data_IF_349146951588
#
_entry.id   IF_349146951588
#
_cell.length_a   1.000
_cell.length_b   1.000
_cell.length_c   1.000
_cell.angle_alpha   90.00
_cell.angle_beta   90.00
_cell.angle_gamma   90.00
#
_symmetry.space_group_name_H-M   'P 1'
#
loop_
_entity.id
_entity.type
_entity.pdbx_description
1 polymer ?
#
# COMPACT_ATOMS: atom_id res chain seq x y z
N UNK A 1 52.95 18.36 31.11
CA UNK A 1 51.35 17.97 32.67
C UNK A 1 50.81 18.57 31.13
N UNK A 2 50.14 18.47 30.12
CA UNK A 2 48.71 18.71 29.80
C UNK A 2 47.66 18.00 30.32
N UNK A 3 47.24 19.00 30.71
CA UNK A 3 45.32 19.03 31.00
C UNK A 3 44.31 19.44 29.71
N UNK A 4 44.12 18.14 29.19
CA UNK A 4 42.91 17.99 28.76
C UNK A 4 41.70 18.24 29.07
N UNK A 5 40.48 19.44 28.95
CA UNK A 5 39.54 19.93 29.15
C UNK A 5 38.37 19.30 28.30
N UNK A 6 37.63 18.05 28.61
CA UNK A 6 36.70 17.66 27.79
C UNK A 6 35.54 18.83 28.09
N UNK A 7 34.59 19.44 27.46
CA UNK A 7 33.52 20.38 27.41
C UNK A 7 32.43 19.24 27.02
N UNK A 8 31.74 18.62 28.36
CA UNK A 8 30.50 18.00 27.78
C UNK A 8 29.33 18.97 27.51
N UNK A 9 28.74 18.89 26.24
CA UNK A 9 27.11 19.45 25.52
C UNK A 9 26.58 18.90 26.15
N UNK A 10 25.58 19.45 27.12
CA UNK A 10 24.49 18.80 27.80
C UNK A 10 23.39 19.26 26.79
N UNK A 11 22.78 18.16 25.70
CA UNK A 11 21.53 18.64 24.98
C UNK A 11 20.12 18.62 25.87
N UNK A 12 19.61 19.64 25.91
CA UNK A 12 18.60 19.91 26.91
C UNK A 12 17.44 19.38 25.45
N UNK A 13 16.91 18.64 25.24
CA UNK A 13 15.87 18.18 25.15
C UNK A 13 14.27 18.63 25.27
N UNK A 14 13.55 20.05 24.86
CA UNK A 14 12.83 20.46 25.26
C UNK A 14 11.27 19.82 24.96
N UNK A 15 11.03 18.59 25.54
CA UNK A 15 9.78 18.20 25.66
C UNK A 15 8.21 19.39 25.51
N UNK A 16 7.95 19.54 23.82
CA UNK A 16 7.20 20.26 23.89
C UNK A 16 5.61 19.22 23.99
N UNK A 17 4.92 19.79 24.96
CA UNK A 17 3.50 19.30 25.74
C UNK A 17 2.92 18.71 24.26
N UNK A 18 2.52 17.83 24.05
CA UNK A 18 2.13 17.46 22.52
C UNK A 18 0.27 17.18 23.44
N UNK A 19 -0.53 18.14 22.73
CA UNK A 19 -2.09 18.53 23.37
C UNK A 19 -2.73 17.02 22.50
N UNK A 20 -3.25 16.44 22.72
CA UNK A 20 -3.60 15.18 21.88
C UNK A 20 -5.07 15.24 21.62
N UNK A 21 -5.34 14.95 21.01
CA UNK A 21 -6.42 15.08 20.48
C UNK A 21 -7.33 13.29 20.59
N UNK A 22 -7.76 13.41 21.87
CA UNK A 22 -8.31 11.79 22.18
C UNK A 22 -9.69 11.02 21.21
N UNK A 23 -9.04 10.70 20.09
CA UNK A 23 -9.89 10.05 19.28
C UNK A 23 -9.39 8.50 19.36
N UNK A 24 -10.24 7.58 20.34
CA UNK A 24 -9.80 6.16 20.14
C UNK A 24 -9.93 5.41 18.95
N UNK A 25 -9.28 5.25 18.12
CA UNK A 25 -9.24 4.08 17.17
C UNK A 25 -9.34 2.70 17.48
N UNK A 26 -9.79 1.55 16.72
CA UNK A 26 -9.83 0.46 16.89
C UNK A 26 -8.32 0.18 17.03
N UNK A 27 -7.50 -1.21 17.34
CA UNK A 27 -6.58 -1.42 17.01
C UNK A 27 -6.40 -2.88 16.51
N UNK A 28 -7.40 -3.70 17.04
CA UNK A 28 -8.15 -4.58 15.64
C UNK A 28 -9.88 -5.03 15.71
N UNK A 29 -10.13 -5.95 15.14
CA UNK A 29 -11.62 -6.46 15.24
C UNK A 29 -11.37 -7.55 15.52
N UNK A 30 -10.57 -8.61 15.72
CA UNK A 30 -10.31 -9.65 16.03
C UNK A 30 -9.59 -9.81 17.71
N UNK A 31 -11.03 -10.23 18.45
CA UNK A 31 -10.16 -10.56 20.04
C UNK A 31 -9.10 -11.15 20.09
N UNK A 32 -8.36 -10.38 21.17
CA UNK A 32 -6.84 -11.81 21.26
C UNK A 32 -7.36 -12.47 22.70
N UNK A 33 -7.42 -13.86 22.12
CA UNK A 33 -7.43 -15.34 22.93
C UNK A 33 -6.63 -14.96 24.32
N UNK A 34 -7.47 -15.46 25.11
CA UNK A 34 -7.26 -15.21 26.94
C UNK A 34 -5.74 -15.90 27.26
N UNK A 35 -5.67 -17.09 26.02
CA UNK A 35 -4.04 -17.61 26.65
C UNK A 35 -3.14 -16.75 25.79
N UNK A 36 -2.92 -16.23 24.72
CA UNK A 36 -2.38 -15.38 23.78
C UNK A 36 -1.15 -14.88 24.64
N UNK A 37 -0.15 -15.27 24.61
CA UNK A 37 1.39 -14.63 25.30
C UNK A 37 2.21 -14.03 24.47
N UNK A 38 1.89 -13.99 23.21
CA UNK A 38 2.86 -13.34 22.12
C UNK A 38 2.44 -11.73 22.17
N UNK A 39 3.10 -11.45 21.15
CA UNK A 39 3.03 -9.81 20.70
C UNK A 39 1.23 -9.40 20.29
N UNK A 40 0.93 -8.09 20.46
CA UNK A 40 -0.25 -8.16 20.24
C UNK A 40 -0.10 -6.21 20.27
N UNK A 41 -0.72 -6.14 18.98
CA UNK A 41 -0.59 -5.14 17.85
C UNK A 41 -1.33 -3.65 18.77
N UNK A 42 -0.78 -2.40 18.68
CA UNK A 42 -1.13 -1.12 19.04
C UNK A 42 -1.31 -0.05 17.91
N UNK A 43 -2.63 0.12 17.46
CA UNK A 43 -2.35 0.98 16.61
C UNK A 43 -2.20 2.61 17.31
N UNK A 44 -1.30 3.63 16.38
CA UNK A 44 -1.29 5.00 16.42
C UNK A 44 -2.49 5.71 17.44
N UNK A 45 -2.47 6.32 18.59
CA UNK A 45 -3.54 7.02 19.12
C UNK A 45 -3.26 8.34 19.20
N UNK A 46 -2.00 8.77 18.70
CA UNK A 46 -1.82 9.86 19.22
C UNK A 46 -0.54 10.52 18.03
N UNK A 47 -1.73 11.56 17.32
CA UNK A 47 -0.29 12.64 16.45
C UNK A 47 0.01 13.36 16.17
N UNK A 48 1.38 13.98 15.54
CA UNK A 48 1.61 15.33 15.54
C UNK A 48 0.23 16.46 15.20
N UNK A 49 0.87 17.35 16.25
CA UNK A 49 -0.18 18.10 16.26
C UNK A 49 -0.07 19.83 15.59
N UNK A 50 1.56 19.57 15.16
CA UNK A 50 2.32 20.76 14.99
C UNK A 50 2.70 20.36 13.60
N UNK A 51 3.35 20.65 12.19
CA UNK A 51 3.67 20.47 11.06
C UNK A 51 5.19 20.05 11.53
N UNK A 52 6.11 18.59 11.57
CA UNK A 52 7.33 18.69 12.42
C UNK A 52 8.18 19.30 10.57
N UNK A 53 7.63 19.33 9.48
CA UNK A 53 8.62 20.22 8.55
C UNK A 53 8.85 21.35 8.52
N UNK A 54 8.01 22.22 9.26
CA UNK A 54 8.04 23.71 9.85
C UNK A 54 8.89 23.67 11.18
N UNK A 55 9.87 22.46 11.56
CA UNK A 55 10.58 22.97 12.63
C UNK A 55 11.43 23.92 12.15
N UNK A 56 12.53 24.53 13.31
CA UNK A 56 13.50 25.35 13.04
C UNK A 56 13.72 24.85 14.14
N UNK A 57 15.64 24.90 13.53
CA UNK A 57 15.95 24.06 11.90
C UNK A 57 15.34 23.22 11.08
N UNK A 58 14.66 23.47 10.29
CA UNK A 58 13.99 22.24 9.28
C UNK A 58 14.82 21.11 9.46
N UNK A 59 13.94 19.94 9.28
CA UNK A 59 14.62 18.30 9.37
C UNK A 59 15.37 18.19 8.41
N UNK A 60 16.51 17.33 8.45
CA UNK A 60 17.60 17.06 7.09
C UNK A 60 17.04 15.50 6.61
N UNK A 61 16.82 15.50 5.54
CA UNK A 61 16.95 14.22 5.32
C UNK A 61 18.09 13.34 4.61
N UNK A 62 18.51 12.53 4.92
CA UNK A 62 19.37 11.18 3.98
C UNK A 62 19.49 11.21 2.41
N UNK A 63 18.40 11.54 1.90
CA UNK A 63 18.50 11.08 0.54
C UNK A 63 18.18 12.83 0.05
N UNK A 64 17.81 13.72 0.75
CA UNK A 64 17.29 15.16 -0.12
C UNK A 64 18.94 15.89 -0.73
N UNK A 65 20.06 14.67 -0.37
CA UNK A 65 21.16 15.73 -1.47
C UNK A 65 21.05 14.70 -2.47
N UNK A 66 21.17 13.46 -2.73
CA UNK A 66 20.96 12.64 -3.66
C UNK A 66 19.92 12.61 -5.08
N UNK A 67 20.39 12.77 -6.13
CA UNK A 67 19.49 12.83 -7.43
C UNK A 67 18.83 11.38 -7.61
N UNK A 68 17.62 11.37 -7.55
CA UNK A 68 17.48 10.28 -7.82
C UNK A 68 17.08 9.95 -9.30
N UNK A 69 17.33 10.68 -9.96
CA UNK A 69 17.87 10.33 -11.72
C UNK A 69 19.08 10.05 -11.66
N UNK A 70 20.19 10.20 -11.39
CA UNK A 70 21.18 9.68 -12.10
C UNK A 70 21.50 8.73 -10.83
N UNK A 71 21.23 8.77 -9.55
CA UNK A 71 21.36 7.68 -8.73
C UNK A 71 20.41 7.59 -7.62
N UNK A 72 19.56 6.59 -8.69
CA UNK A 72 18.62 5.95 -7.97
C UNK A 72 18.52 4.86 -6.93
N UNK A 73 19.75 4.04 -7.15
CA UNK A 73 19.71 3.41 -6.32
C UNK A 73 20.73 3.98 -4.93
N UNK A 74 21.16 4.49 -4.66
CA UNK A 74 21.73 5.43 -3.87
C UNK A 74 20.84 6.37 -2.30
N UNK A 75 19.93 7.01 -3.91
CA UNK A 75 18.45 7.45 -3.06
C UNK A 75 17.72 6.72 -2.32
N UNK A 76 17.71 5.28 -2.31
CA UNK A 76 16.39 4.45 -2.39
C UNK A 76 17.30 3.60 -1.22
N UNK A 77 18.10 3.88 -1.71
CA UNK A 77 19.29 2.94 -0.12
C UNK A 77 19.31 4.10 0.78
N UNK A 78 19.53 5.23 0.85
CA UNK A 78 19.55 6.26 1.86
C UNK A 78 18.25 6.28 2.57
N UNK A 79 16.75 5.99 1.94
CA UNK A 79 15.40 5.82 2.59
C UNK A 79 14.81 4.74 3.20
N UNK A 80 15.89 3.17 3.03
CA UNK A 80 15.78 2.32 3.57
C UNK A 80 16.38 2.54 4.67
N UNK A 81 17.60 2.83 4.59
CA UNK A 81 18.21 2.83 5.88
C UNK A 81 17.36 3.63 6.61
N UNK A 82 16.85 4.62 6.98
CA UNK A 82 16.42 5.72 7.51
C UNK A 82 14.82 5.08 7.55
N UNK A 83 14.29 3.99 7.13
CA UNK A 83 12.93 3.70 7.28
C UNK A 83 13.29 2.25 8.58
N UNK A 84 14.57 1.30 8.08
CA UNK A 84 15.41 0.34 9.03
C UNK A 84 15.52 0.67 10.62
N UNK A 85 16.33 2.12 10.62
CA UNK A 85 16.64 2.69 12.05
C UNK A 85 15.80 2.57 12.84
N UNK A 86 16.09 2.08 14.30
CA UNK A 86 15.32 1.86 15.04
C UNK A 86 13.60 0.64 14.51
N UNK A 87 13.79 0.82 13.91
CA UNK A 87 12.60 -0.11 13.38
C UNK A 87 12.65 -1.90 13.52
N UNK A 88 13.94 -1.86 12.97
CA UNK A 88 14.46 -3.13 13.51
C UNK A 88 14.38 -3.61 14.61
N UNK A 89 14.94 -3.13 15.63
CA UNK A 89 15.19 -3.22 16.87
C UNK A 89 14.00 -3.77 17.91
N UNK A 90 12.83 -3.18 17.34
CA UNK A 90 11.23 -3.43 18.30
C UNK A 90 10.86 -4.37 17.08
N UNK A 91 11.76 -5.47 16.39
CA UNK A 91 10.81 -6.22 15.84
C UNK A 91 9.61 -5.60 15.08
N UNK A 92 9.54 -4.41 14.42
CA UNK A 92 8.86 -3.63 13.49
C UNK A 92 7.19 -3.11 14.31
N UNK A 93 7.33 -3.32 15.70
CA UNK A 93 6.31 -2.25 16.90
C UNK A 93 7.08 -0.79 16.07
N UNK A 94 6.61 -0.15 15.58
CA UNK A 94 6.94 1.35 15.19
C UNK A 94 6.98 2.12 16.29
N UNK A 95 6.27 1.90 16.90
CA UNK A 95 5.69 2.93 17.92
C UNK A 95 6.65 2.83 19.04
N UNK A 96 7.23 1.90 18.70
CA UNK A 96 8.42 1.94 20.42
C UNK A 96 9.70 2.45 19.70
N UNK A 97 9.61 2.66 18.60
CA UNK A 97 10.99 3.22 17.69
C UNK A 97 11.51 4.43 19.14
N UNK A 98 12.74 4.06 19.27
CA UNK A 98 13.59 4.98 20.21
C UNK A 98 13.90 6.24 19.00
N UNK A 99 14.25 5.67 18.33
CA UNK A 99 15.05 6.94 16.93
C UNK A 99 14.30 8.20 16.77
N UNK A 100 13.06 7.84 16.14
CA UNK A 100 12.21 8.62 15.39
C UNK A 100 10.48 8.03 15.66
N UNK A 101 9.72 8.70 15.22
CA UNK A 101 8.51 8.27 15.79
C UNK A 101 8.26 7.74 14.33
N UNK A 102 7.07 6.54 14.28
CA UNK A 102 6.21 5.67 13.10
C UNK A 102 4.59 5.78 13.72
N UNK A 103 3.88 5.91 12.63
CA UNK A 103 2.61 6.22 12.75
C UNK A 103 1.58 5.05 11.48
N UNK A 104 0.92 4.37 12.36
CA UNK A 104 -0.26 3.51 11.49
C UNK A 104 -1.54 4.66 11.48
N UNK A 105 -1.82 4.50 9.50
CA UNK A 105 -3.25 4.97 9.36
C UNK A 105 -4.16 4.47 9.97
N UNK A 106 -5.40 4.89 10.48
CA UNK A 106 -6.30 4.30 11.11
C UNK A 106 -7.18 3.91 10.25
N UNK A 107 -8.20 2.96 10.68
CA UNK A 107 -9.45 1.88 10.16
C UNK A 107 -8.78 1.30 8.52
N UNK A 108 -7.39 0.70 8.53
CA UNK A 108 -7.00 0.03 6.94
C UNK A 108 -7.08 -1.69 7.64
N UNK A 109 -8.33 -1.77 7.20
CA UNK A 109 -9.70 -2.89 7.36
C UNK A 109 -11.12 -2.77 7.02
N UNK A 110 -11.53 -3.53 6.31
CA UNK A 110 -12.96 -3.73 5.98
C UNK A 110 -14.01 -3.92 6.85
N UNK A 111 -14.63 -3.24 7.36
CA UNK A 111 -15.86 -3.22 8.12
C UNK A 111 -15.37 -3.83 9.20
N UNK A 112 -16.34 -5.07 9.26
CA UNK A 112 -15.63 -5.87 10.55
C UNK A 112 -14.69 -7.12 10.57
N UNK A 113 -13.64 -6.96 9.53
CA UNK A 113 -12.82 -7.55 9.32
C UNK A 113 -11.34 -7.41 9.45
N UNK A 114 -11.69 -6.25 10.72
CA UNK A 114 -10.16 -5.67 11.29
C UNK A 114 -8.75 -6.36 11.33
N UNK A 115 -8.28 -5.48 11.52
CA UNK A 115 -6.59 -5.80 11.24
C UNK A 115 -6.66 -7.27 12.54
N UNK A 116 -5.53 -7.78 12.15
CA UNK A 116 -5.14 -9.34 12.18
C UNK A 116 -4.68 -8.60 14.07
N UNK A 117 -4.96 -9.20 14.95
CA UNK A 117 -4.39 -8.44 16.51
C UNK A 117 -2.94 -9.14 16.82
N UNK A 118 -2.24 -9.48 16.01
CA UNK A 118 -0.53 -9.72 16.62
C UNK A 118 0.14 -9.19 16.18
N UNK A 119 0.25 -8.42 15.14
CA UNK A 119 0.90 -7.70 13.65
C UNK A 119 0.35 -6.57 13.33
N UNK A 120 -1.08 -6.16 13.62
CA UNK A 120 -1.72 -5.32 12.67
C UNK A 120 -1.75 -5.31 10.98
N UNK A 121 -1.76 -6.71 10.75
CA UNK A 121 -1.33 -6.94 9.54
C UNK A 121 -3.23 -7.12 8.66
N UNK A 122 -3.12 -6.14 7.42
CA UNK A 122 -4.30 -6.15 6.66
C UNK A 122 -3.94 -6.63 5.29
N UNK A 123 -5.36 -7.60 4.98
CA UNK A 123 -5.21 -8.58 3.68
C UNK A 123 -4.86 -7.68 2.60
N UNK A 124 -3.91 -8.13 1.71
CA UNK A 124 -3.77 -7.66 0.31
C UNK A 124 -4.30 -8.52 -0.61
N UNK A 125 -4.01 -8.34 -2.13
CA UNK A 125 -4.18 -9.26 -2.91
C UNK A 125 -3.79 -10.87 -2.66
N UNK A 126 -4.54 -11.71 -3.08
CA UNK A 126 -3.97 -12.88 -3.56
C UNK A 126 -3.29 -13.56 -4.60
N UNK A 127 -1.82 -13.70 -4.50
CA UNK A 127 -0.84 -14.62 -5.18
C UNK A 127 -2.00 -15.68 -6.17
N UNK A 128 -2.36 -15.39 -7.24
CA UNK A 128 -3.05 -16.62 -7.98
C UNK A 128 -2.33 -17.93 -8.02
N UNK A 129 -3.29 -19.20 -8.20
CA UNK A 129 -2.93 -20.39 -8.60
C UNK A 129 -2.09 -20.01 -9.97
N UNK A 130 -1.33 -20.28 -10.53
CA UNK A 130 -0.97 -20.20 -11.64
C UNK A 130 -1.66 -21.26 -12.83
N UNK A 131 -2.24 -20.73 -13.76
CA UNK A 131 -2.82 -22.06 -14.72
C UNK A 131 -1.58 -23.03 -14.84
N UNK A 132 -1.74 -23.74 -15.85
CA UNK A 132 -1.73 -24.93 -16.70
C UNK A 132 -0.38 -24.15 -17.51
N UNK A 133 0.78 -24.44 -17.56
CA UNK A 133 2.24 -24.34 -18.35
C UNK A 133 2.35 -22.48 -18.02
N UNK A 134 1.83 -21.87 -16.81
CA UNK A 134 2.27 -20.57 -16.37
C UNK A 134 3.46 -20.70 -15.09
N UNK A 135 4.27 -20.44 -15.51
CA UNK A 135 4.85 -19.81 -13.97
C UNK A 135 4.19 -18.98 -13.00
N UNK A 136 4.07 -19.46 -11.38
CA UNK A 136 3.74 -18.42 -10.59
C UNK A 136 4.53 -17.51 -10.15
N UNK A 137 3.59 -16.24 -9.97
CA UNK A 137 4.08 -15.10 -10.13
C UNK A 137 4.98 -14.72 -8.79
N UNK A 138 4.90 -15.61 -8.05
CA UNK A 138 6.25 -15.87 -6.96
C UNK A 138 7.33 -16.74 -6.71
N UNK A 139 7.45 -17.23 -8.40
CA UNK A 139 8.47 -17.88 -8.91
C UNK A 139 7.87 -19.69 -9.42
N UNK A 140 9.26 -20.43 -9.76
CA UNK A 140 8.68 -21.63 -10.67
C UNK A 140 7.94 -22.62 -9.86
N UNK A 141 8.31 -22.32 -7.93
CA UNK A 141 7.70 -23.29 -7.57
C UNK A 141 5.92 -22.99 -6.99
N UNK A 142 5.97 -22.10 -7.43
CA UNK A 142 4.67 -21.60 -6.62
C UNK A 142 3.52 -21.85 -7.61
N UNK A 143 2.45 -23.10 -6.77
CA UNK A 143 1.89 -23.98 -8.01
C UNK A 143 0.24 -23.71 -7.65
N UNK A 144 0.15 -23.10 -6.31
CA UNK A 144 -1.01 -22.82 -5.60
C UNK A 144 -1.31 -21.68 -4.96
N UNK A 145 -2.52 -21.11 -4.70
CA UNK A 145 -2.68 -19.65 -4.19
C UNK A 145 -1.72 -19.54 -2.95
N UNK A 146 -1.85 -18.21 -2.54
CA UNK A 146 -0.61 -17.87 -1.61
C UNK A 146 -1.48 -16.44 -1.37
N UNK A 147 -2.02 -16.47 0.05
CA UNK A 147 -2.31 -15.00 1.20
C UNK A 147 -1.32 -14.10 0.82
N UNK A 148 -1.49 -12.68 0.73
CA UNK A 148 -0.26 -11.82 1.35
C UNK A 148 -1.27 -11.00 2.13
N UNK A 149 -0.26 -10.07 2.90
CA UNK A 149 -0.40 -9.28 4.23
C UNK A 149 0.52 -8.36 4.85
N UNK A 150 -0.13 -7.06 4.90
CA UNK A 150 0.89 -6.11 5.05
C UNK A 150 0.56 -4.83 6.20
N UNK A 151 1.46 -4.45 6.37
CA UNK A 151 1.59 -3.37 7.51
C UNK A 151 2.06 -1.80 6.98
N UNK A 152 1.40 -0.91 7.01
CA UNK A 152 1.93 0.49 6.58
C UNK A 152 2.14 1.19 7.49
N UNK A 153 3.29 2.15 7.72
CA UNK A 153 3.40 3.44 8.50
C UNK A 153 3.95 4.30 7.85
N UNK A 154 3.80 5.50 8.66
CA UNK A 154 4.62 6.64 8.17
C UNK A 154 5.60 7.73 9.26
N UNK A 155 6.39 8.30 8.90
CA UNK A 155 7.16 9.04 9.13
C UNK A 155 6.31 10.12 10.27
N UNK A 156 6.91 10.78 11.09
CA UNK A 156 6.20 12.12 11.74
C UNK A 156 5.47 13.44 10.80
N UNK A 157 6.50 13.54 9.82
CA UNK A 157 5.33 14.56 8.23
C UNK A 157 3.76 13.85 8.31
N UNK A 158 4.06 12.39 7.66
CA UNK A 158 3.28 11.71 7.30
C UNK A 158 2.14 11.77 8.70
N UNK A 159 2.61 11.41 9.70
CA UNK A 159 2.12 11.26 11.06
C UNK A 159 0.59 12.52 11.18
N UNK A 160 1.58 13.56 11.07
CA UNK A 160 0.82 14.83 11.66
C UNK A 160 -0.53 15.03 10.29
N UNK A 161 -0.16 14.35 8.88
CA UNK A 161 -1.32 14.64 7.91
C UNK A 161 -2.52 13.31 8.19
N UNK A 162 -2.03 12.88 9.33
CA UNK A 162 -2.94 11.46 9.60
C UNK A 162 -3.69 11.91 10.60
N UNK A 163 -2.84 13.10 11.64
CA UNK A 163 -3.81 13.53 13.06
C UNK A 163 -4.69 14.33 12.28
N UNK A 164 -4.09 15.55 10.94
CA UNK A 164 -5.06 16.59 10.83
C UNK A 164 -6.41 15.84 10.13
N UNK A 165 -6.52 14.51 9.55
CA UNK A 165 -6.94 14.08 8.60
C UNK A 165 -8.48 13.67 9.51
N UNK A 166 -7.91 13.20 10.79
CA UNK A 166 -8.50 12.01 11.86
C UNK A 166 -8.94 13.05 13.03
N UNK A 167 -8.54 14.43 12.93
CA UNK A 167 -8.74 15.11 14.23
C UNK A 167 -10.30 15.37 14.94
N UNK A 168 -11.08 14.94 13.85
CA UNK A 168 -12.29 14.73 14.21
C UNK A 168 -12.68 12.94 13.52
N UNK A 169 -12.42 12.20 14.58
CA UNK A 169 -12.76 10.63 14.64
C UNK A 169 -14.04 10.44 13.84
N UNK A 170 -15.16 10.88 13.92
CA UNK A 170 -16.60 10.87 13.31
C UNK A 170 -16.68 11.49 12.34
N UNK A 171 -15.60 12.31 11.77
CA UNK A 171 -15.50 13.10 10.83
C UNK A 171 -14.51 13.13 9.94
N UNK A 172 -13.99 12.35 9.46
CA UNK A 172 -12.50 12.51 9.23
C UNK A 172 -12.62 13.55 7.83
N UNK A 173 -11.44 14.51 7.40
CA UNK A 173 -11.75 15.40 6.86
C UNK A 173 -10.43 15.41 5.09
N UNK A 174 -10.86 14.54 4.08
CA UNK A 174 -10.11 14.23 3.45
C UNK A 174 -9.31 15.50 2.92
N UNK A 175 -9.91 17.18 2.81
CA UNK A 175 -9.10 17.88 2.72
C UNK A 175 -7.73 18.16 3.43
N UNK A 176 -6.96 17.58 4.10
CA UNK A 176 -6.19 17.94 5.17
C UNK A 176 -4.89 16.40 4.49
N UNK A 177 -5.69 15.98 3.11
CA UNK A 177 -4.76 14.87 3.50
C UNK A 177 -3.78 15.76 1.95
N UNK A 178 -2.69 16.22 2.52
CA UNK A 178 -1.49 16.77 1.69
C UNK A 178 -0.39 16.67 2.65
N UNK A 179 0.09 16.01 1.88
CA UNK A 179 1.37 15.46 2.68
C UNK A 179 3.17 16.82 2.17
N UNK A 180 3.44 17.13 3.74
CA UNK A 180 4.66 18.13 3.50
C UNK A 180 5.62 16.89 2.98
N UNK A 181 7.34 17.94 2.29
CA UNK A 181 8.33 17.62 2.14
C UNK A 181 9.07 16.53 2.94
N UNK A 182 9.78 15.93 2.54
CA UNK A 182 9.99 14.45 3.70
C UNK A 182 9.47 13.67 4.31
N UNK A 183 7.88 13.56 3.84
CA UNK A 183 6.87 12.35 4.44
C UNK A 183 7.46 10.91 3.21
N UNK A 184 7.75 9.74 4.61
CA UNK A 184 7.57 8.68 4.11
C UNK A 184 6.81 7.81 4.84
N UNK A 185 5.99 7.44 3.80
CA UNK A 185 4.87 5.81 4.12
C UNK A 185 6.01 4.77 3.55
N UNK A 186 6.35 3.72 4.47
CA UNK A 186 6.82 2.42 4.27
C UNK A 186 5.72 1.54 5.03
N UNK A 187 5.23 -0.07 3.65
CA UNK A 187 5.21 -0.83 3.76
C UNK A 187 5.71 -2.27 3.91
N UNK A 188 5.42 -3.11 4.95
CA UNK A 188 5.88 -4.50 4.86
C UNK A 188 5.02 -5.46 4.49
N UNK A 189 5.25 -6.30 3.06
CA UNK A 189 4.37 -6.95 2.57
C UNK A 189 4.85 -8.52 2.54
N UNK A 190 3.94 -8.80 3.64
CA UNK A 190 3.77 -10.72 3.52
C UNK A 190 3.44 -11.58 2.63
N UNK A 191 4.08 -12.78 2.89
CA UNK A 191 3.26 -14.11 2.34
C UNK A 191 3.24 -15.02 3.01
N UNK A 192 1.82 -16.09 2.83
CA UNK A 192 1.45 -16.79 3.53
C UNK A 192 2.21 -17.87 2.88
N UNK A 193 2.40 -17.84 1.83
CA UNK A 193 3.66 -19.32 1.21
C UNK A 193 4.37 -20.32 1.48
N UNK A 194 4.36 -21.29 1.42
CA UNK A 194 5.50 -22.06 1.85
C UNK A 194 6.60 -21.55 1.52
N UNK A 195 8.20 -22.15 1.89
CA UNK A 195 9.32 -22.06 1.34
C UNK A 195 9.15 -22.98 0.27
N UNK A 196 8.42 -24.10 0.77
CA UNK A 196 8.68 -25.14 -0.66
C UNK A 196 8.07 -24.50 -1.76
N UNK A 197 6.76 -23.33 -1.82
CA UNK A 197 6.67 -22.26 -2.83
C UNK A 197 7.18 -21.81 -3.20
N UNK A 198 8.12 -21.07 -2.23
CA UNK A 198 9.23 -19.81 -2.61
C UNK A 198 10.23 -19.89 -1.88
N UNK A 199 11.16 -20.85 -2.34
CA UNK A 199 12.27 -21.02 -1.50
C UNK A 199 13.49 -19.93 -1.74
N UNK A 200 13.52 -18.82 -2.22
CA UNK A 200 14.20 -17.59 -2.20
C UNK A 200 14.16 -16.94 -0.85
N UNK A 201 12.93 -17.26 -0.24
CA UNK A 201 12.32 -16.81 1.35
C UNK A 201 13.00 -16.81 2.34
N UNK A 202 13.88 -18.14 2.29
CA UNK A 202 14.82 -18.76 3.31
C UNK A 202 15.45 -17.87 4.30
N UNK A 203 15.38 -17.70 5.40
CA UNK A 203 15.73 -17.03 6.47
C UNK A 203 15.22 -15.02 6.10
N UNK A 204 14.43 -15.16 5.58
CA UNK A 204 13.36 -13.88 5.46
C UNK A 204 13.23 -13.49 7.05
N UNK A 205 12.47 -12.41 7.11
CA UNK A 205 11.34 -11.92 8.50
C UNK A 205 10.54 -13.02 8.51
N UNK A 206 10.54 -13.50 9.28
CA UNK A 206 9.41 -14.37 9.83
C UNK A 206 8.50 -14.27 10.69
N UNK A 207 6.75 -13.45 11.04
CA UNK A 207 6.16 -13.23 12.08
C UNK A 207 5.17 -14.47 12.15
N UNK A 208 4.44 -14.91 13.42
CA UNK A 208 3.32 -15.03 13.61
C UNK A 208 2.52 -13.98 13.77
N UNK A 209 0.94 -14.65 12.48
CA UNK A 209 0.24 -13.62 12.24
C UNK A 209 -1.44 -14.83 12.35
N UNK A 210 -2.46 -13.81 12.92
CA UNK A 210 -3.42 -14.49 12.68
C UNK A 210 -4.67 -13.71 11.73
N UNK A 211 -4.50 -15.31 10.67
CA UNK A 211 -4.79 -14.76 9.08
C UNK A 211 -5.81 -15.80 9.02
N UNK A 212 -6.36 -15.72 8.17
CA UNK A 212 -7.80 -16.87 7.72
C UNK A 212 -7.18 -18.01 6.67
N UNK A 213 -7.23 -19.24 6.73
CA UNK A 213 -7.22 -20.64 6.11
C UNK A 213 -7.51 -20.46 5.23
N UNK A 214 -6.72 -20.75 3.65
CA UNK A 214 -6.99 -20.96 2.57
C UNK A 214 -7.77 -22.06 2.62
N UNK A 215 -8.55 -22.93 1.64
CA UNK A 215 -9.57 -23.72 1.70
C UNK A 215 -8.63 -24.84 0.89
N UNK A 216 -8.03 -26.06 1.34
CA UNK A 216 -6.99 -26.43 0.82
C UNK A 216 -7.61 -27.04 -0.68
N UNK A 217 -6.82 -27.30 -1.92
CA UNK A 217 -7.16 -27.23 -3.37
C UNK A 217 -7.88 -26.23 -3.77
N UNK A 218 -8.17 -25.53 -3.62
CA UNK A 218 -8.94 -24.40 -3.66
C UNK A 218 -8.07 -23.77 -5.04
N UNK A 219 -8.45 -23.67 -6.19
CA UNK A 219 -7.63 -22.62 -7.02
C UNK A 219 -8.27 -21.35 -7.14
N UNK A 220 -9.42 -21.11 -6.79
CA UNK A 220 -10.08 -19.86 -6.70
C UNK A 220 -9.27 -18.96 -5.37
N UNK A 221 -8.33 -19.34 -5.20
CA UNK A 221 -8.11 -18.82 -3.56
C UNK A 221 -9.42 -18.00 -2.72
N UNK A 222 -10.28 -19.26 -2.32
CA UNK A 222 -11.34 -19.20 -1.40
C UNK A 222 -10.48 -18.84 0.23
N UNK A 223 -10.78 -18.46 0.83
CA UNK A 223 -10.92 -18.57 2.69
C UNK A 223 -12.11 -18.71 3.24
N UNK A 224 -11.69 -19.16 4.05
CA UNK A 224 -13.07 -19.20 5.90
C UNK A 224 -13.09 -18.01 6.25
N UNK A 225 -14.27 -17.54 7.03
CA UNK A 225 -14.26 -16.63 7.90
C UNK A 225 -13.50 -17.08 9.46
N UNK A 226 -13.13 -18.41 9.87
CA UNK A 226 -12.50 -18.60 10.87
C UNK A 226 -10.47 -18.22 10.58
N UNK A 227 -9.87 -17.88 11.57
CA UNK A 227 -9.06 -17.38 11.57
C UNK A 227 -7.78 -17.87 12.34
N UNK A 228 -6.81 -18.58 12.06
CA UNK A 228 -5.22 -18.75 12.92
C UNK A 228 -3.88 -18.31 12.86
N UNK A 229 -3.55 -18.59 13.88
CA UNK A 229 -1.69 -18.19 13.89
C UNK A 229 -1.41 -19.10 12.75
N UNK A 230 -0.50 -18.18 11.76
CA UNK A 230 0.08 -18.76 10.56
C UNK A 230 1.21 -18.07 10.24
N UNK A 231 2.19 -18.48 10.12
CA UNK A 231 3.50 -17.79 9.87
C UNK A 231 3.29 -17.18 8.28
N UNK A 232 3.83 -16.09 8.40
CA UNK A 232 3.84 -15.04 7.01
C UNK A 232 5.42 -14.49 7.11
N UNK A 233 5.79 -14.23 5.67
CA UNK A 233 7.42 -14.18 5.79
C UNK A 233 7.45 -13.01 4.83
N UNK A 234 8.26 -12.48 5.57
CA UNK A 234 8.54 -11.57 4.49
C UNK A 234 8.87 -11.53 2.75
N UNK A 235 7.85 -10.58 2.21
CA UNK A 235 8.67 -10.72 0.29
C UNK A 235 9.18 -9.29 -0.14
N UNK A 236 8.33 -8.24 0.14
CA UNK A 236 8.42 -7.19 -0.47
C UNK A 236 8.56 -5.75 0.68
N UNK A 237 9.15 -4.81 0.32
CA UNK A 237 8.79 -3.67 1.06
C UNK A 237 9.13 -2.64 0.33
N UNK A 238 7.60 -1.95 0.49
CA UNK A 238 7.49 -0.81 -0.65
C UNK A 238 7.34 0.40 0.15
N UNK A 239 7.96 1.79 -0.64
CA UNK A 239 8.19 3.27 0.28
C UNK A 239 7.78 3.93 -1.11
N UNK A 240 7.07 5.18 -0.26
CA UNK A 240 6.66 6.08 -0.62
C UNK A 240 7.28 7.63 -0.59
N UNK A 241 8.03 8.51 -0.70
CA UNK A 241 8.80 9.63 -0.37
C UNK A 241 7.86 11.25 -1.22
N UNK A 242 7.64 11.71 -0.45
CA UNK A 242 6.88 13.33 -0.67
C UNK A 242 8.57 13.86 -1.39
N UNK A 243 8.71 14.12 -2.60
CA UNK A 243 9.97 14.64 -2.79
C UNK A 243 9.37 15.69 -4.14
N UNK A 244 9.69 16.54 -3.69
CA UNK A 244 9.16 17.86 -5.00
C UNK A 244 10.27 17.80 -6.39
N UNK A 245 11.07 17.48 -5.99
CA UNK A 245 12.20 16.85 -7.36
C UNK A 245 11.21 16.02 -8.76
N UNK A 246 10.59 15.77 -7.67
CA UNK A 246 9.47 14.29 -8.93
C UNK A 246 8.25 15.61 -9.24
N UNK A 247 8.76 16.29 -10.31
CA UNK A 247 8.06 17.60 -10.70
C UNK A 247 6.33 17.52 -11.11
N UNK A 248 5.78 16.21 -11.91
CA UNK A 248 5.28 16.10 -11.83
C UNK A 248 4.05 15.63 -11.29
N UNK A 249 4.15 14.40 -10.32
CA UNK A 249 3.88 13.76 -9.27
C UNK A 249 3.79 14.33 -7.85
N UNK A 250 5.16 14.63 -7.95
CA UNK A 250 5.47 15.49 -6.15
C UNK A 250 5.92 14.18 -5.64
N UNK A 251 5.98 13.04 -6.10
CA UNK A 251 6.38 11.43 -5.40
C UNK A 251 7.22 10.51 -5.81
N UNK A 252 7.99 9.83 -4.89
CA UNK A 252 8.92 8.92 -5.35
C UNK A 252 8.71 7.72 -5.05
N UNK A 253 7.87 7.00 -5.61
CA UNK A 253 7.62 5.32 -5.42
C UNK A 253 9.15 4.47 -5.10
N UNK A 254 9.24 3.74 -4.59
CA UNK A 254 10.05 2.34 -4.98
C UNK A 254 9.84 1.11 -4.07
N UNK A 255 10.17 0.24 -4.63
CA UNK A 255 10.35 -1.30 -4.10
C UNK A 255 11.32 -2.27 -3.75
N UNK A 256 11.55 -3.04 -2.78
CA UNK A 256 12.03 -3.79 -2.24
C UNK A 256 11.92 -4.79 -2.71
N UNK A 257 12.17 -6.23 -3.06
CA UNK A 257 12.17 -7.87 -2.89
C UNK A 257 13.15 -8.54 -2.15
N UNK A 258 12.46 -9.31 -1.03
CA UNK A 258 13.84 -10.41 -0.70
C UNK A 258 14.36 -11.38 -2.09
N UNK A 259 15.98 -11.61 -1.52
CA UNK A 259 16.64 -12.58 -2.51
C UNK A 259 17.54 -13.30 -1.07
N UNK A 260 16.77 -14.56 -0.62
CA UNK A 260 17.77 -15.24 -0.17
C UNK A 260 18.87 -15.99 -0.74
N UNK A 261 19.35 -15.95 -1.86
CA UNK A 261 20.14 -16.13 -2.37
C UNK A 261 21.49 -15.33 -2.51
N UNK A 262 20.98 -13.95 -1.58
CA UNK A 262 22.32 -12.89 -1.52
C UNK A 262 23.15 -13.85 0.09
N UNK A 263 24.29 -13.32 0.21
CA UNK A 263 24.90 -13.16 1.94
C UNK A 263 24.88 -12.20 2.43
N UNK A 264 25.06 -12.02 3.76
CA UNK A 264 24.50 -10.69 4.59
C UNK A 264 24.37 -11.39 6.05
N UNK A 265 24.64 -10.40 7.29
CA UNK A 265 24.52 -10.86 8.24
C UNK A 265 23.24 -10.93 8.90
N UNK A 266 21.84 -10.14 8.41
CA UNK A 266 20.69 -10.51 8.43
C UNK A 266 20.18 -10.65 6.91
N UNK A 267 18.47 -10.71 7.29
CA UNK A 267 17.28 -10.76 6.66
C UNK A 267 17.27 -9.27 5.75
N UNK A 268 17.69 -8.06 6.08
CA UNK A 268 17.59 -6.72 5.97
C UNK A 268 18.62 -6.37 4.64
N UNK A 269 19.48 -6.93 4.39
CA UNK A 269 20.72 -6.84 3.68
C UNK A 269 20.43 -7.66 2.59
N UNK A 270 19.08 -8.59 2.25
CA UNK A 270 18.95 -9.34 1.37
C UNK A 270 17.61 -8.79 0.86
N UNK A 271 17.46 -7.86 1.61
CA UNK A 271 16.55 -7.01 0.43
C UNK A 271 16.88 -6.55 -0.30
N UNK A 272 16.82 -6.26 -1.75
CA UNK A 272 17.09 -5.71 -3.10
C UNK A 272 16.13 -5.03 -3.75
N UNK A 273 16.35 -3.31 -4.18
CA UNK A 273 15.87 -2.62 -4.93
C UNK A 273 15.10 -3.27 -5.89
N UNK A 274 13.71 -3.33 -6.47
CA UNK A 274 13.54 -3.81 -7.83
C UNK A 274 13.28 -2.48 -8.79
N UNK A 275 13.34 -1.37 -8.08
CA UNK A 275 13.33 0.05 -8.68
C UNK A 275 12.83 1.02 -8.25
N UNK A 276 13.08 2.29 -8.44
CA UNK A 276 12.59 3.89 -8.34
C UNK A 276 11.90 4.05 -9.73
N UNK A 277 10.28 4.86 -9.12
CA UNK A 277 9.67 5.19 -10.23
C UNK A 277 8.90 7.08 -9.55
N UNK A 278 9.29 7.53 -10.52
CA UNK A 278 8.78 9.15 -10.31
C UNK A 278 7.77 9.73 -11.07
N UNK A 279 7.20 9.10 -12.35
CA UNK A 279 6.06 9.34 -12.96
C UNK A 279 5.99 7.99 -13.84
N UNK A 280 4.69 7.81 -14.31
CA UNK A 280 4.06 6.77 -14.86
C UNK A 280 4.04 6.51 -16.64
N UNK A 281 4.73 7.28 -16.92
CA UNK A 281 5.77 7.34 -18.29
C UNK A 281 3.86 6.86 -19.45
N UNK A 282 3.51 8.64 -19.41
CA UNK A 282 2.19 8.34 -20.29
C UNK A 282 2.00 8.27 -21.62
N UNK A 283 3.23 8.43 -22.36
CA UNK A 283 3.58 8.04 -23.77
C UNK A 283 3.74 6.65 -24.33
N UNK A 284 4.11 6.25 -23.03
CA UNK A 284 4.54 4.38 -23.10
C UNK A 284 3.22 3.97 -23.06
N UNK A 285 2.60 3.53 -24.36
CA UNK A 285 1.26 2.85 -24.71
C UNK A 285 1.97 1.05 -25.32
N UNK A 286 1.18 0.60 -25.80
CA UNK A 286 1.18 -0.86 -26.23
C UNK A 286 2.27 -0.47 -27.46
N UNK A 287 1.77 0.28 -28.28
CA UNK A 287 2.53 0.86 -29.73
C UNK A 287 3.76 1.38 -29.16
N UNK A 288 4.20 1.87 -28.71
CA UNK A 288 5.30 2.65 -28.36
C UNK A 288 6.55 1.29 -27.78
N UNK A 289 5.61 0.62 -27.21
CA UNK A 289 6.74 -0.68 -26.10
C UNK A 289 6.69 -1.66 -27.16
N UNK A 290 5.58 -1.77 -28.68
CA UNK A 290 6.62 -3.19 -28.96
C UNK A 290 7.08 -2.28 -30.36
N UNK A 291 7.43 -1.15 -30.22
CA UNK A 291 8.45 -0.23 -30.90
C UNK A 291 9.78 -0.25 -30.15
N UNK A 292 10.13 -0.83 -29.40
CA UNK A 292 10.62 -1.11 -28.74
C UNK A 292 11.23 -0.02 -27.70
N UNK A 293 10.30 1.20 -27.17
CA UNK A 293 10.35 2.20 -26.66
C UNK A 293 10.66 1.38 -24.47
N UNK A 294 10.61 1.89 -23.63
CA UNK A 294 11.31 1.49 -22.48
C UNK A 294 10.81 2.88 -21.27
N UNK A 295 10.54 2.39 -19.93
CA UNK A 295 9.89 3.48 -19.39
C UNK A 295 10.92 4.25 -19.01
N UNK A 296 10.92 5.70 -19.04
CA UNK A 296 11.95 6.77 -18.74
C UNK A 296 11.57 7.60 -17.23
N UNK A 297 10.33 7.21 -17.15
CA UNK A 297 10.77 8.18 -15.64
C UNK A 297 10.34 7.08 -14.41
N UNK A 298 11.09 5.65 -14.29
CA UNK A 298 11.52 4.96 -13.39
C UNK A 298 12.83 4.05 -13.73
N UNK A 299 13.77 4.05 -12.64
CA UNK A 299 14.95 3.19 -12.89
C UNK A 299 14.21 1.52 -12.13
N UNK A 300 14.74 0.48 -13.20
CA UNK A 300 14.54 -1.07 -12.72
C UNK A 300 15.83 -1.32 -12.50
N UNK A 301 15.98 -2.00 -11.75
CA UNK A 301 17.41 -2.36 -10.97
C UNK A 301 18.31 -3.95 -12.17
N UNK A 302 18.73 -3.62 -13.01
CA UNK A 302 19.27 -4.48 -13.54
C UNK A 302 19.74 -5.80 -13.40
N UNK A 303 20.38 -5.95 -12.10
CA UNK A 303 20.93 -6.99 -11.24
C UNK A 303 20.04 -7.39 -10.79
N UNK A 304 18.68 -7.46 -10.90
CA UNK A 304 17.65 -8.40 -9.83
C UNK A 304 17.67 -10.04 -10.39
N UNK A 305 17.59 -10.99 -9.51
CA UNK A 305 17.71 -12.30 -9.88
C UNK A 305 16.32 -12.91 -9.37
N UNK A 306 15.65 -12.21 -8.06
CA UNK A 306 14.64 -12.74 -7.58
C UNK A 306 13.42 -12.71 -8.81
N UNK A 307 12.31 -13.46 -8.95
CA UNK A 307 11.67 -13.24 -10.10
C UNK A 307 10.82 -12.00 -10.03
N UNK A 308 10.91 -11.50 -11.41
CA UNK A 308 10.53 -9.98 -11.61
C UNK A 308 9.36 -10.03 -11.93
N UNK A 309 8.09 -9.38 -11.29
CA UNK A 309 7.27 -9.02 -11.43
C UNK A 309 6.93 -7.44 -11.66
N UNK A 310 7.21 -7.38 -13.10
CA UNK A 310 7.10 -5.63 -12.92
C UNK A 310 5.40 -5.43 -13.93
N UNK A 311 5.23 -3.82 -13.58
CA UNK A 311 3.61 -3.55 -13.70
C UNK A 311 3.59 -3.89 -15.48
N UNK A 312 2.45 -2.60 -15.77
CA UNK A 312 2.04 -2.70 -17.37
C UNK A 312 3.54 -1.96 -18.12
N UNK A 313 3.88 -2.92 -19.00
CA UNK A 313 4.64 -2.36 -19.96
C UNK A 313 5.87 -2.12 -19.39
N UNK A 314 6.60 -2.59 -18.49
CA UNK A 314 7.88 -3.01 -17.78
C UNK A 314 7.50 -1.85 -16.56
N UNK A 315 6.73 -1.11 -15.99
CA UNK A 315 6.44 0.21 -15.06
C UNK A 315 7.16 -0.40 -14.04
N UNK A 316 7.70 0.24 -12.68
CA UNK A 316 7.76 -0.41 -11.48
C UNK A 316 5.95 -0.89 -10.60
N UNK A 317 6.69 -2.68 -9.95
CA UNK A 317 5.72 -2.92 -9.48
C UNK A 317 6.64 -4.00 -8.57
N UNK A 318 5.96 -4.60 -7.25
CA UNK A 318 6.35 -5.49 -6.43
C UNK A 318 5.53 -6.87 -7.14
N UNK A 319 6.36 -7.80 -6.08
CA UNK A 319 5.86 -9.36 -6.28
C UNK A 319 4.73 -9.63 -5.98
N UNK A 320 3.68 -8.61 -4.99
CA UNK A 320 2.78 -9.21 -4.60
C UNK A 320 1.73 -8.36 -5.32
N UNK A 321 1.89 -7.33 -6.59
CA UNK A 321 1.39 -6.35 -6.74
C UNK A 321 0.56 -6.72 -8.18
N UNK A 322 -0.62 -6.26 -8.74
CA UNK A 322 -1.18 -6.38 -10.05
C UNK A 322 -0.30 -6.44 -11.27
N UNK A 323 0.09 -7.10 -12.21
CA UNK A 323 1.06 -6.67 -12.99
C UNK A 323 0.28 -6.12 -13.90
N UNK A 324 -0.88 -5.68 -14.43
CA UNK A 324 -1.72 -4.77 -14.84
C UNK A 324 -1.39 -3.04 -14.82
N UNK A 325 -0.82 -2.84 -13.42
CA UNK A 325 -0.79 -1.70 -12.60
C UNK A 325 1.02 -1.30 -12.87
N UNK A 326 1.02 -0.05 -11.99
CA UNK A 326 2.56 0.52 -11.55
C UNK A 326 1.75 0.57 -10.10
N UNK A 327 3.03 0.99 -9.26
CA UNK A 327 3.31 1.72 -8.28
C UNK A 327 2.13 2.81 -7.93
N UNK A 328 2.44 3.94 -9.02
CA UNK A 328 2.08 5.43 -9.16
C UNK A 328 0.45 5.09 -9.62
N UNK A 329 0.09 3.93 -10.90
CA UNK A 329 -1.53 4.11 -11.25
C UNK A 329 -2.32 3.76 -10.58
N UNK A 330 -1.68 2.56 -8.99
CA UNK A 330 -2.91 2.22 -8.47
C UNK A 330 -2.60 3.53 -7.33
N UNK A 331 -1.49 3.80 -7.03
CA UNK A 331 -1.13 5.55 -5.66
C UNK A 331 -2.41 6.73 -6.41
N UNK A 332 -2.33 6.34 -7.49
CA UNK A 332 -2.60 8.23 -7.91
C UNK A 332 -4.46 7.80 -8.28
N UNK A 333 -5.67 6.42 -7.95
CA UNK A 333 -6.40 6.34 -7.39
C UNK A 333 -6.96 6.95 -5.78
N UNK A 334 -6.20 7.32 -5.44
CA UNK A 334 -6.12 7.65 -3.69
C UNK A 334 -7.02 8.90 -3.92
N UNK A 335 -8.39 8.74 -3.21
CA UNK A 335 -9.36 9.86 -3.57
C UNK A 335 -10.71 9.56 -2.90
N UNK A 336 -11.80 10.24 -2.35
CA UNK A 336 -12.39 9.90 -1.53
C UNK A 336 -13.65 10.84 -2.52
N UNK A 337 -15.07 10.33 -2.39
CA UNK A 337 -15.22 9.30 -2.49
C UNK A 337 -14.32 8.36 -3.46
N UNK A 338 -14.33 6.99 -3.42
CA UNK A 338 -13.25 6.55 -4.31
C UNK A 338 -14.04 5.79 -5.28
N UNK A 339 -13.78 6.61 -6.67
CA UNK A 339 -15.17 6.58 -7.50
C UNK A 339 -13.65 5.82 -9.02
N UNK A 340 -12.75 5.78 -8.72
CA UNK A 340 -12.12 5.27 -9.58
C UNK A 340 -11.25 4.02 -9.54
N UNK A 341 -11.59 2.89 -9.79
CA UNK A 341 -10.85 1.60 -9.85
C UNK A 341 -9.62 1.51 -9.27
N UNK A 342 -8.84 1.07 -8.83
CA UNK A 342 -7.80 1.15 -8.41
C UNK A 342 -6.91 0.60 -9.40
N UNK A 343 -7.42 -0.42 -10.17
CA UNK A 343 -6.72 -1.02 -11.31
C UNK A 343 -7.40 -0.37 -12.86
N UNK A 344 -6.84 -0.55 -13.71
CA UNK A 344 -7.04 -0.20 -14.98
C UNK A 344 -8.48 -1.66 -15.75
N UNK A 345 -9.40 -1.55 -16.12
CA UNK A 345 -10.13 -2.90 -16.98
C UNK A 345 -9.05 -3.67 -17.60
N UNK A 346 -9.42 -4.50 -17.36
CA UNK A 346 -9.07 -5.84 -17.88
C UNK A 346 -9.91 -5.52 -19.27
N UNK A 347 -9.26 -6.47 -20.14
CA UNK A 347 -9.60 -6.31 -21.48
C UNK A 347 -10.87 -7.91 -21.74
N UNK A 348 -11.93 -7.41 -22.32
CA UNK A 348 -13.10 -8.62 -22.10
C UNK A 348 -12.27 -9.24 -23.46
N UNK A 349 -12.76 -10.82 -23.08
CA UNK A 349 -12.56 -11.20 -24.89
C UNK A 349 -13.45 -10.98 -25.68
N UNK A 350 -13.27 -10.81 -27.24
CA UNK A 350 -14.10 -10.46 -28.04
C UNK A 350 -15.09 -11.12 -27.77
N UNK A 351 -16.62 -10.73 -28.07
CA UNK A 351 -16.61 -8.99 -29.05
C UNK A 351 -16.68 -8.01 -28.44
N UNK A 352 -15.97 -7.88 -27.16
CA UNK A 352 -16.27 -6.65 -26.33
C UNK A 352 -15.12 -5.95 -26.55
N UNK A 353 -15.19 -4.48 -26.25
CA UNK A 353 -14.05 -3.39 -27.15
C UNK A 353 -12.92 -3.51 -26.34
N UNK A 354 -12.06 -3.05 -26.65
CA UNK A 354 -11.00 -3.03 -26.41
C UNK A 354 -10.95 -1.84 -25.33
N UNK A 355 -10.14 -1.81 -24.21
CA UNK A 355 -10.16 -0.65 -23.07
C UNK A 355 -9.17 -0.28 -23.42
N UNK A 356 -8.73 1.00 -23.49
CA UNK A 356 -7.28 1.38 -23.47
C UNK A 356 -7.11 1.77 -21.34
N UNK A 357 -5.96 1.06 -21.38
CA UNK A 357 -5.55 1.32 -19.72
C UNK A 357 -5.13 2.61 -19.54
N UNK A 358 -4.59 3.27 -20.96
CA UNK A 358 -3.83 4.23 -20.12
C UNK A 358 -4.40 5.86 -20.07
N UNK A 359 -5.37 5.77 -19.32
CA UNK A 359 -5.92 6.91 -18.37
C UNK A 359 -5.40 6.57 -17.12
N UNK A 360 -4.92 4.87 -16.93
CA UNK A 360 -4.42 5.00 -15.66
C UNK A 360 -2.73 4.91 -15.37
N UNK A 361 -1.99 5.66 -16.58
CA UNK A 361 -0.66 5.56 -16.68
C UNK A 361 -0.50 7.47 -17.06
N UNK A 362 -0.91 8.10 -16.00
CA UNK A 362 -0.75 9.05 -16.48
C UNK A 362 -0.05 10.03 -15.11
N UNK A 363 0.93 10.74 -15.64
CA UNK A 363 1.26 12.08 -13.91
C UNK A 363 0.24 12.75 -13.55
N UNK A 364 0.01 12.89 -12.30
CA UNK A 364 -1.23 13.45 -11.38
C UNK A 364 -0.38 14.39 -10.59
N UNK A 365 -0.34 15.61 -10.45
CA UNK A 365 0.07 16.62 -9.59
C UNK A 365 -0.39 16.20 -7.98
N UNK A 366 0.57 16.13 -7.26
CA UNK A 366 -0.02 15.91 -5.69
C UNK A 366 -1.29 16.56 -4.99
N UNK A 367 -2.09 15.82 -4.98
CA UNK A 367 -3.10 16.65 -3.86
C UNK A 367 -4.44 16.57 -5.29
N UNK A 368 -4.36 16.32 -6.14
CA UNK A 368 -5.19 16.11 -7.23
C UNK A 368 -6.11 14.38 -7.26
N UNK A 369 -7.24 14.63 -7.92
CA UNK A 369 -8.07 13.40 -7.91
C UNK A 369 -8.50 12.75 -9.03
N UNK A 370 -8.47 11.55 -9.38
CA UNK A 370 -8.48 11.12 -10.63
C UNK A 370 -9.89 11.59 -11.34
N UNK A 371 -10.90 11.39 -10.36
CA UNK A 371 -12.57 11.61 -10.64
C UNK A 371 -12.34 13.40 -10.29
N UNK A 372 -12.66 14.24 -10.96
CA UNK A 372 -13.14 15.19 -10.10
C UNK A 372 -14.11 15.73 -9.57
N UNK A 373 -14.93 14.82 -9.73
CA UNK A 373 -16.00 15.08 -8.22
C UNK A 373 -15.73 14.26 -6.45
N UNK A 374 -14.15 13.53 -6.60
CA UNK A 374 -13.79 13.04 -5.56
C UNK A 374 -12.09 14.34 -4.67
N UNK A 375 -11.97 13.93 -3.64
CA UNK A 375 -11.09 14.82 -3.50
C UNK A 375 -10.07 13.15 -3.16
N UNK A 376 -8.78 14.34 -3.81
CA UNK A 376 -8.00 13.50 -3.90
C UNK A 376 -6.76 13.36 -2.41
N UNK A 377 -6.33 12.75 -2.52
CA UNK A 377 -5.77 11.85 -1.24
C UNK A 377 -4.22 11.95 -0.99
N UNK A 378 -3.94 12.81 -1.73
CA UNK A 378 -2.08 12.94 -2.48
C UNK A 378 -1.72 11.52 -2.33
N UNK A 379 -1.76 10.74 -3.19
CA UNK A 379 -1.13 9.31 -3.47
C UNK A 379 -1.43 8.42 -2.47
N UNK A 380 -1.92 8.53 -1.07
CA UNK A 380 -1.98 8.09 0.04
C UNK A 380 -3.53 7.04 -0.06
N UNK A 381 -3.17 6.23 -0.49
CA UNK A 381 -4.20 4.56 -0.30
C UNK A 381 -4.44 5.06 1.13
N UNK A 382 -3.77 4.73 2.29
CA UNK A 382 -4.28 4.59 3.08
C UNK A 382 -5.31 5.13 3.79
N UNK A 383 -5.43 6.66 3.25
CA UNK A 383 -6.10 7.58 4.05
C UNK A 383 -7.31 7.08 3.26
N UNK A 384 -7.56 7.15 1.70
CA UNK A 384 -8.48 6.99 1.23
C UNK A 384 -9.56 6.11 1.48
N UNK A 385 -8.71 4.40 1.48
CA UNK A 385 -9.36 3.38 2.15
C UNK A 385 -9.61 3.15 3.35
N UNK A 386 -8.95 3.97 4.61
CA UNK A 386 -9.57 3.96 6.40
C UNK A 386 -10.79 4.94 6.45
N UNK A 387 -11.03 6.36 5.27
CA UNK A 387 -12.12 7.21 5.65
C UNK A 387 -13.04 6.09 4.59
N UNK A 388 -13.22 5.04 4.07
CA UNK A 388 -14.06 4.59 2.87
C UNK A 388 -14.60 3.27 4.33
N UNK A 389 -13.33 2.63 4.87
CA UNK A 389 -13.71 1.66 5.61
C UNK A 389 -14.83 2.12 7.08
N UNK A 390 -14.02 3.10 7.18
CA UNK A 390 -15.05 3.99 8.46
C UNK A 390 -16.36 4.55 8.14
N UNK A 391 -16.59 5.02 6.86
CA UNK A 391 -18.15 4.96 6.35
C UNK A 391 -18.89 3.98 6.10
N UNK A 392 -18.56 2.87 5.34
CA UNK A 392 -18.83 1.12 5.56
C UNK A 392 -19.26 0.87 7.37
N UNK A 393 -18.41 0.75 8.09
CA UNK A 393 -18.78 0.92 9.37
C UNK A 393 -19.34 1.63 10.19
N UNK A 394 -19.71 3.03 9.90
CA UNK A 394 -21.28 3.48 10.65
C UNK A 394 -21.97 3.36 10.04
N UNK A 395 -21.90 2.98 8.57
CA UNK A 395 -23.72 2.72 8.15
C UNK A 395 -23.86 1.37 8.57
N UNK A 396 -22.95 0.13 8.34
CA UNK A 396 -23.93 -0.82 8.93
C UNK A 396 -23.96 -0.95 10.54
N UNK A 397 -23.24 0.13 11.60
CA UNK A 397 -23.70 -0.10 12.76
C UNK A 397 -24.90 0.94 13.11
N UNK A 398 -25.49 2.07 11.97
CA UNK A 398 -26.13 3.12 11.88
C UNK A 398 -27.52 2.68 11.82
N UNK A 399 -27.83 1.16 11.18
CA UNK A 399 -28.71 0.46 10.44
C UNK A 399 -29.39 1.23 9.12
N UNK A 400 -28.12 1.71 8.17
CA UNK A 400 -28.22 2.64 7.35
C UNK A 400 -29.16 1.46 5.92
N UNK A 401 -30.30 1.58 5.81
CA UNK A 401 -30.77 0.98 4.59
C UNK A 401 -30.23 2.18 3.39
N UNK A 402 -29.38 1.81 2.25
CA UNK A 402 -28.81 2.53 1.41
C UNK A 402 -30.13 2.65 0.52
N UNK A 403 -30.25 4.12 0.29
CA UNK A 403 -31.30 4.75 -0.32
C UNK A 403 -31.36 4.25 -1.76
N UNK A 404 -32.01 3.27 -2.17
CA UNK A 404 -33.08 2.41 -3.21
C UNK A 404 -32.47 3.35 -4.26
N UNK A 405 -32.05 3.18 -5.41
CA UNK A 405 -31.46 3.67 -6.30
C UNK A 405 -33.24 4.32 -7.11
N UNK A 406 -33.37 5.62 -7.16
CA UNK A 406 -34.14 6.19 -7.74
C UNK A 406 -34.57 5.71 -8.96
N UNK A 407 -35.89 4.82 -9.19
CA UNK A 407 -36.59 4.36 -10.33
C UNK A 407 -35.72 5.54 -12.00
N UNK A 408 -34.89 4.26 -12.92
CA UNK A 408 -34.46 5.85 -13.81
C UNK A 408 -35.82 6.35 -14.44
N UNK A 409 -35.77 7.79 -14.33
CA UNK A 409 -36.87 8.26 -14.71
C UNK A 409 -37.28 7.91 -16.14
N UNK A 410 -38.42 7.59 -16.83
CA UNK A 410 -39.00 7.23 -17.59
C UNK A 410 -38.66 7.88 -18.86
N UNK A 411 -38.52 7.69 -20.10
CA UNK A 411 -37.95 7.96 -21.08
C UNK A 411 -38.76 9.37 -21.74
N UNK A 412 -38.77 10.39 -21.60
CA UNK A 412 -39.16 12.05 -21.76
C UNK A 412 -39.70 11.54 -23.32
N UNK A 413 -40.57 12.40 -23.81
CA UNK A 413 -41.53 11.81 -24.53
C UNK A 413 -40.83 12.00 -25.87
N UNK A 414 -39.83 11.84 -26.47
CA UNK A 414 -38.81 12.32 -27.49
C UNK A 414 -37.95 11.23 -27.45
N UNK A 415 -37.68 10.00 -26.77
CA UNK A 415 -36.93 8.71 -27.11
C UNK A 415 -37.56 7.79 -28.64
N UNK A 416 -36.71 7.37 -29.17
CA UNK A 416 -36.73 6.60 -30.01
C UNK A 416 -36.74 5.20 -28.94
N UNK A 417 -37.43 4.09 -29.65
CA UNK A 417 -37.04 3.13 -29.15
C UNK A 417 -35.68 2.14 -29.54
N UNK A 418 -35.31 1.83 -28.16
CA UNK A 418 -33.91 1.30 -28.57
C UNK A 418 -34.36 -0.22 -28.82
N UNK A 419 -33.37 -0.83 -29.91
CA UNK A 419 -34.08 -2.49 -30.35
C UNK A 419 -34.05 -3.55 -29.03
N UNK A 420 -35.02 -4.36 -28.26
CA UNK A 420 -34.91 -5.22 -28.02
C UNK A 420 -33.82 -6.39 -27.83
N UNK A 421 -32.96 -6.09 -26.44
CA UNK A 421 -32.13 -7.56 -26.33
C UNK A 421 -32.17 -7.66 -25.00
N UNK A 422 -32.86 -8.88 -24.87
CA UNK A 422 -33.21 -9.72 -23.37
C UNK A 422 -31.56 -9.31 -22.87
N UNK A 423 -31.51 -9.10 -21.65
CA UNK A 423 -30.71 -9.28 -20.90
C UNK A 423 -30.35 -10.51 -20.34
N UNK A 424 -29.15 -11.11 -20.43
CA UNK A 424 -29.25 -12.62 -19.31
C UNK A 424 -28.92 -11.86 -17.79
N UNK A 425 -29.43 -12.81 -16.80
CA UNK A 425 -29.28 -12.51 -15.35
C UNK A 425 -28.26 -12.02 -15.22
N UNK A 426 -27.95 -11.32 -14.31
CA UNK A 426 -27.03 -10.60 -13.12
C UNK A 426 -26.07 -12.06 -12.66
N UNK A 427 -25.27 -12.89 -12.75
CA UNK A 427 -24.42 -13.61 -12.27
C UNK A 427 -24.02 -13.00 -11.17
N UNK A 428 -24.27 -13.27 -9.88
CA UNK A 428 -23.76 -12.63 -8.33
C UNK A 428 -22.28 -13.04 -8.57
N UNK A 429 -20.88 -12.43 -9.57
CA UNK A 429 -19.60 -12.15 -9.44
C UNK A 429 -18.96 -11.78 -7.70
N UNK A 430 -18.50 -12.71 -7.06
CA UNK A 430 -17.78 -12.56 -5.60
C UNK A 430 -16.99 -11.29 -5.91
N UNK A 431 -17.33 -10.58 -4.99
CA UNK A 431 -16.80 -9.12 -5.53
C UNK A 431 -15.52 -9.14 -4.00
N UNK A 432 -14.51 -9.65 -4.42
CA UNK A 432 -13.10 -9.72 -3.78
C UNK A 432 -12.98 -7.92 -2.75
N UNK A 433 -12.79 -7.57 -1.84
CA UNK A 433 -12.23 -6.35 -1.27
C UNK A 433 -11.07 -6.74 -0.47
N UNK A 434 -9.66 -5.65 -1.59
CA UNK A 434 -8.50 -5.82 -1.31
C UNK A 434 -8.26 -4.65 -1.05
N UNK A 435 -7.56 -4.15 0.15
CA UNK A 435 -7.50 -2.66 0.49
C UNK A 435 -8.46 -1.99 1.10
N UNK A 436 -9.49 -2.66 1.60
CA UNK A 436 -10.98 -2.04 1.62
C UNK A 436 -12.00 -1.44 0.49
N UNK A 437 -11.05 -1.70 -0.87
CA UNK A 437 -12.09 -1.50 -2.04
C UNK A 437 -12.51 -3.21 -2.39
N UNK A 438 -13.68 -2.50 -3.41
CA UNK A 438 -14.52 -3.29 -4.38
C UNK A 438 -13.52 -3.67 -5.46
N UNK A 439 -12.65 -5.33 -5.55
CA UNK A 439 -12.22 -5.48 -6.80
C UNK A 439 -12.98 -6.56 -7.63
N UNK A 440 -13.67 -6.79 -8.31
CA UNK A 440 -14.20 -7.34 -9.38
C UNK A 440 -13.76 -8.12 -9.96
N UNK A 441 -13.48 -10.01 -9.49
CA UNK A 441 -13.46 -10.81 -10.19
C UNK A 441 -13.73 -11.08 -11.59
N UNK A 442 -13.02 -10.68 -12.38
CA UNK A 442 -13.03 -11.02 -14.29
C UNK A 442 -12.82 -12.66 -14.31
N UNK A 443 -14.12 -13.27 -14.25
CA UNK A 443 -14.00 -14.66 -14.70
C UNK A 443 -13.69 -14.27 -16.26
N UNK A 444 -12.62 -15.53 -17.13
CA UNK A 444 -12.42 -15.43 -18.27
C UNK A 444 -13.61 -16.71 -18.92
#
# INVERSE_FOLDING_TARGET
MHRSILLGATFLAFAVPATTVAGTFPDSHDPVPANWRGPVFRLSQQFPTVDPSKATPAPTYPWQQIDFHTKPAEYIKAVFDYVQEGNREVDWAVQSNAVRPWYHAPWMHSGDKGREFVRGLTRERFTPTPRPGETGELGPQQTVCAQNWAVGFLNAPGGYVLGQVWANPDAPDPLKALFPEGTVAAKLLFTAASLDQVPYLNDTLEWDANINTLTAGDTRCTTGTARSIQKVRLLQMDLAIRDKRATETGWVFATYSYDGSRGGAGWWERMVPVGVMWGNDPDLNQAAFDAGKRVTQSWINPDLRTPQHLGYLGRLNGPVDNPISSCLSCHMTAEVPARTNILPPTQRPPPAPVIDPMPWFRNMPAGNSLDQRSIGTDYNLQISNGIQNFQMWKQAKDGFVAPQPRPAAGPGPHAMPAPSAAAPAADDGQVLVVDGQRVYRVER
#
